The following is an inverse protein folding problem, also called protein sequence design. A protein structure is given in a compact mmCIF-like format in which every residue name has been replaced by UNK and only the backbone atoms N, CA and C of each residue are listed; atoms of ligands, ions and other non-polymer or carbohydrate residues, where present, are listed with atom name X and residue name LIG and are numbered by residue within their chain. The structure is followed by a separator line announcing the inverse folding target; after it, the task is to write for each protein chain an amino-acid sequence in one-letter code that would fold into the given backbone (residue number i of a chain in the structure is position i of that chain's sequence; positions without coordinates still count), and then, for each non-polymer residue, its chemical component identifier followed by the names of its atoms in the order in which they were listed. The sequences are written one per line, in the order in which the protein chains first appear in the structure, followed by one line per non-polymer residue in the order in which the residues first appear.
data_IF_557904644568
#
_entry.id   IF_557904644568
#
_cell.length_a   1.000
_cell.length_b   1.000
_cell.length_c   1.000
_cell.angle_alpha   90.00
_cell.angle_beta   90.00
_cell.angle_gamma   90.00
#
_symmetry.space_group_name_H-M   'P 1'
#
loop_
_entity.id
_entity.type
_entity.pdbx_description
1 polymer ?
#
# COMPACT_ATOMS: atom_id res chain seq x y z
N UNK A 1 23.14 12.49 2.35
CA UNK A 1 22.61 11.56 3.58
C UNK A 1 21.54 10.57 3.47
N UNK A 2 21.98 9.19 3.02
CA UNK A 2 21.07 8.15 3.10
C UNK A 2 19.89 7.78 4.15
N UNK A 3 18.43 8.03 4.12
CA UNK A 3 17.90 7.90 4.82
C UNK A 3 17.98 6.51 5.76
N UNK A 4 17.67 6.51 7.32
CA UNK A 4 18.00 5.18 7.97
C UNK A 4 16.90 4.23 7.72
N UNK A 5 16.90 2.64 7.67
CA UNK A 5 16.10 1.88 7.57
C UNK A 5 14.53 1.75 8.65
N UNK A 6 15.55 2.55 9.95
CA UNK A 6 13.58 2.81 10.16
C UNK A 6 13.35 4.40 9.96
N UNK A 7 13.60 5.38 9.42
CA UNK A 7 13.43 6.57 9.02
C UNK A 7 12.39 5.81 7.53
N UNK A 8 13.35 5.12 7.01
CA UNK A 8 11.88 4.73 5.23
C UNK A 8 10.91 4.30 6.23
N UNK A 9 11.00 3.04 6.91
CA UNK A 9 9.79 3.00 7.05
C UNK A 9 8.58 3.36 7.71
N UNK A 10 9.07 4.13 8.71
CA UNK A 10 7.96 5.53 9.00
C UNK A 10 7.56 6.60 8.13
N UNK A 11 8.82 6.68 7.51
CA UNK A 11 8.06 7.64 6.20
C UNK A 11 7.28 7.36 4.94
N UNK A 12 7.04 5.80 5.02
CA UNK A 12 6.52 4.86 4.29
C UNK A 12 4.86 4.82 4.66
N UNK A 13 4.81 4.37 6.34
CA UNK A 13 3.77 4.09 6.95
C UNK A 13 2.82 5.50 7.39
N UNK A 14 3.69 6.63 7.59
CA UNK A 14 2.83 7.85 7.72
C UNK A 14 2.26 8.28 6.31
N UNK A 15 3.10 7.60 4.87
CA UNK A 15 2.40 8.05 3.46
C UNK A 15 0.99 7.36 3.46
N UNK A 16 1.47 6.32 3.44
CA UNK A 16 0.29 4.77 3.69
C UNK A 16 -0.74 5.59 4.47
N UNK A 17 -0.97 6.51 5.55
CA UNK A 17 -1.89 6.75 6.56
C UNK A 17 -2.46 8.17 6.28
N UNK A 18 -2.01 8.68 5.44
CA UNK A 18 -2.09 10.53 5.01
C UNK A 18 -1.66 10.57 3.19
N UNK A 19 -2.94 10.03 2.48
CA UNK A 19 -3.92 10.17 1.68
C UNK A 19 -4.72 10.90 1.50
N UNK A 20 -5.29 11.34 0.41
CA UNK A 20 -6.10 12.24 -0.14
C UNK A 20 -7.45 11.70 0.13
N UNK A 21 -7.40 10.47 0.39
CA UNK A 21 -9.07 9.88 1.01
C UNK A 21 -9.18 9.09 1.87
N UNK A 22 -9.89 8.98 2.57
CA UNK A 22 -10.07 8.06 4.07
C UNK A 22 -10.35 6.79 3.55
N UNK A 23 -11.00 6.72 2.31
CA UNK A 23 -10.92 4.51 1.83
C UNK A 23 -9.83 4.25 1.68
N UNK A 24 -8.61 5.26 0.93
CA UNK A 24 -7.35 4.77 0.61
C UNK A 24 -6.46 4.58 1.65
N UNK A 25 -6.94 5.00 3.20
CA UNK A 25 -6.06 4.79 4.20
C UNK A 25 -6.34 3.48 4.79
N UNK A 26 -8.02 3.65 4.96
CA UNK A 26 -7.79 2.54 5.31
C UNK A 26 -7.47 1.13 4.69
N UNK A 27 -7.66 1.26 3.29
CA UNK A 27 -7.07 0.24 2.65
C UNK A 27 -5.21 -0.17 2.52
N UNK A 28 -4.29 0.67 2.61
CA UNK A 28 -3.30 1.28 2.70
C UNK A 28 -2.51 1.13 3.98
N UNK A 29 -2.99 2.10 4.87
CA UNK A 29 -2.38 2.13 5.96
C UNK A 29 -2.03 0.69 7.02
N UNK A 30 -3.24 -0.23 7.37
CA UNK A 30 -3.53 -1.32 7.47
C UNK A 30 -2.31 -2.35 7.51
N UNK A 31 -2.41 -2.32 5.87
CA UNK A 31 -1.29 -3.18 5.57
C UNK A 31 0.01 -2.88 5.10
N UNK A 32 0.47 -1.84 5.24
CA UNK A 32 1.36 -0.86 5.73
C UNK A 32 2.10 -1.32 7.07
N UNK A 33 1.40 -1.00 8.27
CA UNK A 33 1.67 -1.45 9.84
C UNK A 33 2.10 -2.81 9.56
N UNK A 34 1.11 -3.85 9.27
CA UNK A 34 1.68 -5.38 8.84
C UNK A 34 2.85 -5.78 8.28
N UNK A 35 2.92 -5.22 7.06
CA UNK A 35 3.74 -6.39 6.35
C UNK A 35 4.98 -4.82 5.90
N UNK A 36 5.19 -3.79 6.44
CA UNK A 36 6.15 -2.97 6.45
C UNK A 36 8.20 -3.91 6.93
N UNK A 37 7.73 -3.79 7.81
CA UNK A 37 9.13 -4.59 8.71
C UNK A 37 9.28 -5.49 8.37
N UNK A 38 8.31 -6.28 7.40
CA UNK A 38 8.94 -7.78 6.84
C UNK A 38 9.17 -7.81 5.47
N UNK A 39 9.19 -6.83 4.74
CA UNK A 39 9.89 -7.05 3.68
C UNK A 39 11.04 -6.79 3.20
N UNK A 40 11.64 -7.45 2.28
CA UNK A 40 12.54 -6.80 1.49
C UNK A 40 13.06 -5.96 0.82
N UNK A 41 14.33 -5.40 0.87
CA UNK A 41 14.61 -3.94 0.30
C UNK A 41 13.86 -3.92 -1.54
N UNK A 42 14.38 -4.62 -2.33
CA UNK A 42 13.35 -4.54 -3.23
C UNK A 42 11.56 -4.65 -3.29
N UNK A 43 11.04 -5.07 -2.17
CA UNK A 43 9.50 -5.00 -2.34
C UNK A 43 9.67 -3.62 -1.17
N UNK A 44 9.96 -3.03 -0.54
CA UNK A 44 9.92 -1.51 -0.20
C UNK A 44 10.38 -0.43 -1.25
N UNK A 45 11.17 -0.27 -2.03
CA UNK A 45 11.01 -0.16 -3.21
C UNK A 45 10.10 0.71 -4.08
N UNK A 46 9.78 -1.30 -4.41
CA UNK A 46 8.74 -1.30 -4.90
C UNK A 46 7.28 -0.73 -4.35
N UNK A 47 6.83 -1.02 -2.85
CA UNK A 47 6.21 -0.09 -2.50
C UNK A 47 6.26 1.56 -2.24
N UNK A 48 7.42 1.74 -2.49
CA UNK A 48 7.73 3.25 -2.72
C UNK A 48 7.35 3.99 -3.62
N UNK A 49 7.48 3.08 -4.96
CA UNK A 49 7.30 3.96 -6.14
C UNK A 49 5.43 3.84 -6.37
N UNK A 50 4.37 2.72 -5.68
CA UNK A 50 3.36 3.18 -5.50
C UNK A 50 3.05 4.07 -4.91
N UNK A 51 3.74 4.35 -3.48
CA UNK A 51 2.86 5.36 -2.89
C UNK A 51 3.03 6.89 -3.72
N UNK A 52 3.82 7.12 -4.63
CA UNK A 52 3.81 8.18 -4.94
C UNK A 52 2.79 8.19 -6.22
N UNK A 53 2.69 7.31 -6.61
CA UNK A 53 1.00 7.17 -7.61
C UNK A 53 -0.24 8.03 -6.77
N UNK A 54 -1.11 8.48 -7.55
CA UNK A 54 -1.97 9.68 -6.81
C UNK A 54 -3.73 8.15 -6.56
N UNK A 55 -4.63 8.40 -5.22
CA UNK A 55 -5.56 7.96 -5.26
C UNK A 55 -6.42 7.69 -5.98
N UNK A 56 -6.86 8.22 -7.60
CA UNK A 56 -7.80 8.17 -8.21
C UNK A 56 -7.27 7.12 -9.10
N UNK A 57 -6.29 6.97 -8.95
CA UNK A 57 -5.21 5.59 -10.01
C UNK A 57 -5.48 4.43 -8.97
N UNK A 58 -4.87 4.65 -7.69
CA UNK A 58 -4.59 3.32 -7.02
C UNK A 58 -5.96 2.76 -6.50
N UNK A 59 -7.10 3.76 -6.33
CA UNK A 59 -8.14 3.06 -5.96
C UNK A 59 -9.02 2.36 -7.03
N UNK A 60 -9.11 2.57 -8.30
CA UNK A 60 -10.06 1.61 -9.16
C UNK A 60 -8.80 0.55 -9.26
N UNK A 61 -7.74 0.32 -8.92
CA UNK A 61 -6.53 -0.36 -8.98
C UNK A 61 -6.77 -1.59 -7.96
N UNK A 62 -7.09 -1.13 -6.87
CA UNK A 62 -7.55 -1.84 -5.77
C UNK A 62 -8.41 -2.89 -5.59
N UNK A 63 -9.26 -1.78 -6.35
CA UNK A 63 -10.81 -2.56 -6.09
C UNK A 63 -11.02 -3.98 -7.70
N UNK A 64 -9.91 -3.77 -8.88
CA UNK A 64 -10.00 -4.31 -9.62
C UNK A 64 -11.11 -3.89 -10.66
N UNK A 65 -10.76 -2.56 -10.74
CA UNK A 65 -12.07 -2.11 -11.97
C UNK A 65 -11.01 -1.73 -13.34
N UNK A 66 -9.97 -1.46 -13.11
CA UNK A 66 -8.58 -1.11 -13.99
C UNK A 66 -7.20 -2.11 -13.87
N UNK A 67 -7.19 -1.89 -14.77
CA UNK A 67 -5.30 -2.71 -14.87
C UNK A 67 -4.16 -1.98 -14.21
N UNK A 68 -3.53 -2.06 -13.34
CA UNK A 68 -2.45 -1.45 -12.88
C UNK A 68 -1.84 -2.21 -13.89
N UNK A 69 -0.01 -1.13 -13.49
CA UNK A 69 0.85 -1.47 -14.25
C UNK A 69 1.48 -2.78 -13.75
N UNK A 70 1.64 -3.25 -14.80
CA UNK A 70 2.30 -5.03 -14.24
C UNK A 70 3.59 -4.89 -13.58
N UNK A 71 4.26 -4.20 -13.14
CA UNK A 71 5.17 -3.77 -12.07
C UNK A 71 4.09 -4.11 -10.77
N UNK A 72 3.04 -3.54 -10.77
CA UNK A 72 2.33 -3.22 -8.99
C UNK A 72 1.46 -4.49 -8.94
N UNK A 73 1.18 -5.47 -10.15
CA UNK A 73 -0.06 -6.12 -10.02
C UNK A 73 -0.33 -7.10 -8.93
N UNK A 74 0.77 -7.28 -8.59
CA UNK A 74 1.21 -8.66 -7.47
C UNK A 74 1.10 -8.13 -6.42
N UNK A 75 1.51 -7.03 -6.06
CA UNK A 75 1.58 -5.95 -4.37
C UNK A 75 0.25 -5.66 -4.78
N UNK A 76 -0.81 -5.45 -5.30
CA UNK A 76 -1.97 -4.43 -5.23
C UNK A 76 -2.65 -5.79 -5.27
N UNK A 77 -2.47 -7.32 -5.62
CA UNK A 77 -3.33 -8.21 -5.57
C UNK A 77 -3.09 -8.20 -4.43
N UNK A 78 -2.17 -8.53 -3.57
CA UNK A 78 -2.03 -8.66 -1.72
C UNK A 78 -2.96 -7.83 -1.00
N UNK A 79 -2.54 -6.38 -1.14
CA UNK A 79 -2.83 -5.51 -0.87
C UNK A 79 -4.84 -5.47 -0.64
N UNK A 80 -5.10 -5.54 -1.70
CA UNK A 80 -6.88 -5.77 -2.42
C UNK A 80 -7.37 -6.99 -1.43
N UNK A 81 -6.90 -7.84 -1.29
CA UNK A 81 -6.66 -9.38 -0.49
C UNK A 81 -6.79 -9.20 1.12
N UNK A 82 -5.67 -8.45 1.33
CA UNK A 82 -5.93 -8.12 3.00
C UNK A 82 -7.32 -7.59 3.11
N UNK A 83 -6.91 -5.65 2.58
CA UNK A 83 -8.17 -4.86 2.27
C UNK A 83 -9.93 -5.67 2.87
N UNK A 84 -9.59 -6.27 1.66
CA UNK A 84 -10.85 -7.18 1.76
C UNK A 84 -11.01 -8.02 2.94
N UNK A 85 -10.79 -8.80 3.36
CA UNK A 85 -10.17 -10.20 4.54
C UNK A 85 -10.59 -9.18 5.71
N UNK A 86 -10.22 -8.21 6.09
CA UNK A 86 -10.25 -7.26 6.73
C UNK A 86 -11.51 -6.18 7.02
N UNK A 87 -12.28 -5.63 5.98
CA UNK A 87 -13.12 -5.34 5.60
C UNK A 87 -14.61 -5.75 5.46
N UNK A 88 -14.70 -7.58 5.71
CA UNK A 88 -16.22 -8.07 5.47
C UNK A 88 -16.21 -8.43 7.36
N UNK A 89 -17.50 -8.43 6.96
CA UNK A 89 -18.00 -8.30 8.85
C UNK A 89 -18.31 -9.85 9.17
N UNK A 90 -17.52 -10.12 10.09
CA UNK A 90 -17.49 -11.30 11.00
C UNK A 90 -19.38 -11.72 11.01
N UNK A 91 -19.27 -12.78 10.26
CA UNK A 91 -20.75 -13.56 10.34
C UNK A 91 -20.58 -14.42 11.70
#
# INVERSE_FOLDING_TARGET
MTETPDARLKRMAMRSWRRGTKEMDLVLGPWADAQLAAMTPAQLDLYDALLEENDQDLLPWVLGQTAPPERFAALLTEIGTFARARLQPKS
#
